data_IF_277652609422
#
_entry.id   IF_277652609422
#
_cell.length_a   1.000
_cell.length_b   1.000
_cell.length_c   1.000
_cell.angle_alpha   90.00
_cell.angle_beta   90.00
_cell.angle_gamma   90.00
#
_symmetry.space_group_name_H-M   'P 1'
#
loop_
_entity.id
_entity.type
_entity.pdbx_description
1 polymer ?
#
# COMPACT_ATOMS: atom_id res chain seq x y z
N UNK A 1 -9.72 16.72 24.52
CA UNK A 1 -8.94 16.49 23.15
C UNK A 1 -9.50 16.03 22.18
N UNK A 2 -9.79 16.34 21.23
CA UNK A 2 -10.96 15.96 19.71
C UNK A 2 -9.90 14.69 19.45
N UNK A 3 -10.07 13.46 19.45
CA UNK A 3 -9.52 12.19 19.13
C UNK A 3 -9.38 11.78 17.72
N UNK A 4 -10.43 12.83 16.95
CA UNK A 4 -10.20 13.31 15.31
C UNK A 4 -9.41 13.49 14.60
N UNK A 5 -8.49 14.65 15.84
CA UNK A 5 -7.48 15.95 15.01
C UNK A 5 -6.14 15.33 15.50
N UNK A 6 -6.49 13.68 16.16
CA UNK A 6 -4.88 13.07 16.10
C UNK A 6 -4.99 12.80 15.07
N UNK A 7 -2.76 12.80 14.23
CA UNK A 7 -2.54 12.56 13.11
C UNK A 7 -3.14 10.86 12.36
N UNK A 8 -2.70 10.16 13.80
CA UNK A 8 -2.86 8.89 13.83
C UNK A 8 -4.08 8.52 13.50
N UNK A 9 -5.65 9.07 14.13
CA UNK A 9 -6.53 8.50 13.91
C UNK A 9 -6.78 8.66 12.38
N UNK A 10 -6.53 10.19 11.80
CA UNK A 10 -6.85 10.98 10.65
C UNK A 10 -5.83 9.17 9.69
N UNK A 11 -5.10 9.34 9.93
CA UNK A 11 -4.29 8.21 9.22
C UNK A 11 -4.67 6.90 8.96
N UNK A 12 -5.25 5.73 10.49
CA UNK A 12 -6.18 5.08 10.29
C UNK A 12 -7.85 5.16 9.70
N UNK A 13 -7.92 6.26 9.69
CA UNK A 13 -9.28 6.79 8.63
C UNK A 13 -8.97 6.38 7.24
N UNK A 14 -7.63 6.95 6.77
CA UNK A 14 -7.37 6.62 5.33
C UNK A 14 -7.37 5.34 4.85
N UNK A 15 -6.12 4.56 5.93
CA UNK A 15 -6.39 3.01 5.35
C UNK A 15 -7.67 2.65 5.65
N UNK A 16 -8.57 2.87 6.78
CA UNK A 16 -9.85 1.91 6.05
C UNK A 16 -10.30 2.48 5.26
N UNK A 17 -10.40 3.29 4.71
CA UNK A 17 -11.05 3.86 3.11
C UNK A 17 -10.14 3.26 2.07
N UNK A 18 -8.51 2.78 2.21
CA UNK A 18 -8.09 1.95 1.16
C UNK A 18 -8.73 0.62 1.17
N UNK A 19 -8.74 0.29 2.51
CA UNK A 19 -9.18 -1.06 2.56
C UNK A 19 -10.82 -1.19 1.90
N UNK A 20 -11.82 -0.53 2.27
CA UNK A 20 -12.94 -0.63 1.49
C UNK A 20 -12.53 -0.74 0.27
N UNK A 21 -12.13 0.44 -0.03
CA UNK A 21 -11.84 0.29 -1.83
C UNK A 21 -10.99 -1.20 -2.56
N UNK A 22 -10.41 -1.08 -1.81
CA UNK A 22 -9.78 -2.66 -2.64
C UNK A 22 -10.73 -3.52 -2.24
N UNK A 23 -11.14 -3.86 -1.02
CA UNK A 23 -12.21 -5.55 -0.61
C UNK A 23 -13.26 -5.16 -1.82
N UNK A 24 -14.39 -3.66 -1.91
CA UNK A 24 -15.64 -3.72 -2.89
C UNK A 24 -15.14 -3.35 -4.08
N UNK A 25 -14.09 -2.24 -4.53
CA UNK A 25 -13.96 -1.17 -5.39
C UNK A 25 -13.40 -2.03 -6.18
N UNK A 26 -12.23 -2.77 -6.22
CA UNK A 26 -10.94 -3.34 -7.21
C UNK A 26 -11.36 -4.68 -6.98
N UNK A 27 -12.39 -5.69 -6.31
CA UNK A 27 -12.51 -7.22 -5.90
C UNK A 27 -13.41 -7.76 -7.04
N UNK A 28 -14.11 -6.80 -7.55
CA UNK A 28 -14.95 -6.96 -8.32
C UNK A 28 -14.72 -7.05 -9.91
N UNK A 29 -15.41 -8.07 -10.69
CA UNK A 29 -15.23 -7.66 -12.04
C UNK A 29 -15.70 -6.62 -12.73
N UNK A 30 -15.95 -5.65 -12.36
CA UNK A 30 -15.78 -4.20 -12.94
C UNK A 30 -14.67 -3.74 -13.44
N UNK A 31 -13.04 -4.39 -13.31
CA UNK A 31 -12.18 -3.92 -14.39
C UNK A 31 -11.23 -5.23 -14.91
N UNK A 32 -10.32 -4.75 -15.99
CA UNK A 32 -9.94 -5.76 -16.30
C UNK A 32 -8.75 -5.94 -15.51
N UNK A 33 -8.69 -7.91 -15.39
CA UNK A 33 -7.55 -8.13 -14.30
C UNK A 33 -6.37 -7.63 -14.09
N UNK A 34 -5.67 -7.19 -15.12
CA UNK A 34 -4.30 -6.39 -15.37
C UNK A 34 -4.31 -5.08 -14.26
N UNK A 35 -5.89 -4.41 -14.07
CA UNK A 35 -5.97 -3.15 -13.81
C UNK A 35 -6.05 -3.34 -12.40
N UNK A 36 -7.14 -4.17 -12.27
CA UNK A 36 -7.09 -4.99 -10.73
C UNK A 36 -5.67 -4.75 -9.90
N UNK A 37 -4.56 -6.13 -10.73
CA UNK A 37 -3.32 -6.41 -9.89
C UNK A 37 -2.61 -5.25 -9.46
N UNK A 38 -2.44 -4.48 -10.22
CA UNK A 38 -1.80 -3.26 -10.75
C UNK A 38 -2.64 -2.12 -9.33
N UNK A 39 -3.46 -1.84 -9.31
CA UNK A 39 -4.40 -1.02 -8.29
C UNK A 39 -4.15 -1.67 -7.08
N UNK A 40 -4.48 -2.70 -6.80
CA UNK A 40 -4.19 -3.53 -5.20
C UNK A 40 -3.02 -3.71 -5.20
N UNK A 41 -1.63 -3.58 -5.26
CA UNK A 41 -0.43 -3.58 -5.50
C UNK A 41 -0.20 -1.75 -5.02
N UNK A 42 -0.28 -0.80 -5.68
CA UNK A 42 -0.30 0.38 -5.66
C UNK A 42 -0.92 0.73 -4.52
N UNK A 43 -1.98 0.45 -4.06
CA UNK A 43 -2.91 0.48 -3.06
C UNK A 43 -2.11 -0.07 -1.66
N UNK A 44 -1.64 -1.21 -1.51
CA UNK A 44 -1.25 -1.81 -0.80
C UNK A 44 0.85 -1.02 -0.50
N UNK A 45 1.31 -0.75 -1.60
CA UNK A 45 2.64 0.54 -1.28
C UNK A 45 2.04 1.45 -0.43
N UNK A 46 1.16 2.24 -1.07
CA UNK A 46 0.88 3.33 -0.54
C UNK A 46 0.46 2.93 1.43
N UNK A 47 -0.56 1.83 1.34
CA UNK A 47 -0.68 1.41 2.69
C UNK A 47 0.10 0.89 3.44
N UNK A 48 1.09 0.29 3.46
CA UNK A 48 2.37 -0.20 3.83
C UNK A 48 3.16 0.95 3.83
N UNK A 49 3.52 2.12 3.76
CA UNK A 49 4.03 3.70 3.52
C UNK A 49 3.76 3.85 4.92
N UNK A 50 2.17 4.35 4.92
CA UNK A 50 1.61 5.26 6.30
C UNK A 50 1.91 3.91 7.41
N UNK A 51 1.47 2.87 6.78
CA UNK A 51 2.12 2.02 8.29
C UNK A 51 3.07 2.18 8.86
N UNK A 52 4.24 2.05 8.22
CA UNK A 52 5.71 2.45 8.76
C UNK A 52 5.77 3.64 9.19
N UNK A 53 5.32 5.25 8.54
CA UNK A 53 5.65 6.55 9.13
C UNK A 53 5.15 6.71 10.32
N UNK A 54 3.98 6.09 10.10
CA UNK A 54 2.97 6.47 10.91
C UNK A 54 2.73 5.67 12.17
N UNK A 55 2.41 4.40 13.08
CA UNK A 55 2.25 3.26 13.38
C UNK A 55 3.88 2.47 13.45
N UNK A 56 4.58 2.46 13.27
CA UNK A 56 6.30 1.72 13.34
C UNK A 56 7.29 3.29 14.34
N UNK A 57 6.39 4.53 14.12
CA UNK A 57 7.47 5.63 14.29
C UNK A 57 8.39 5.95 13.48
N UNK A 58 8.70 5.21 12.35
CA UNK A 58 9.90 5.31 11.11
C UNK A 58 9.88 6.54 11.15
N UNK A 59 8.82 8.03 10.94
CA UNK A 59 8.99 9.21 10.37
C UNK A 59 10.49 10.26 11.60
N UNK A 60 10.20 9.56 12.63
CA UNK A 60 11.76 10.38 13.28
C UNK A 60 12.67 9.43 13.57
N UNK A 61 12.81 7.89 13.04
CA UNK A 61 13.59 7.17 12.93
C UNK A 61 14.90 7.84 12.66
N UNK A 62 16.38 7.75 12.52
CA UNK A 62 17.89 7.44 11.38
C UNK A 62 17.21 7.56 9.94
N UNK A 63 17.46 8.54 8.94
CA UNK A 63 17.11 8.58 7.36
C UNK A 63 17.50 7.16 6.66
N UNK A 64 18.78 6.87 7.11
CA UNK A 64 18.82 5.50 6.21
C UNK A 64 18.25 4.42 6.64
N UNK A 65 17.59 4.20 8.01
CA UNK A 65 16.55 3.20 8.17
C UNK A 65 15.00 3.67 7.63
N UNK A 66 14.95 4.68 7.90
CA UNK A 66 13.54 5.35 6.82
C UNK A 66 13.53 5.27 5.65
N UNK A 67 14.53 4.95 4.26
CA UNK A 67 15.17 4.87 3.30
C UNK A 67 14.81 3.46 2.65
N UNK A 68 15.39 2.91 3.86
CA UNK A 68 15.48 0.98 3.78
C UNK A 68 14.01 0.91 3.44
N UNK A 69 13.15 0.96 4.55
CA UNK A 69 11.47 0.56 4.45
C UNK A 69 10.92 1.01 3.80
N UNK A 70 11.08 2.35 3.46
CA UNK A 70 10.41 2.91 2.16
C UNK A 70 10.72 2.41 0.67
N UNK A 71 12.13 1.96 0.41
CA UNK A 71 12.77 1.17 -0.61
C UNK A 71 12.05 0.10 -0.38
N UNK A 72 12.51 -0.78 0.42
CA UNK A 72 11.26 -2.00 0.85
C UNK A 72 9.69 -1.70 0.22
N UNK A 73 9.42 -1.40 0.46
CA UNK A 73 7.96 -0.88 0.40
C UNK A 73 7.17 -0.31 -1.52
N UNK A 74 8.66 -0.15 -2.15
CA UNK A 74 8.26 -0.16 -3.36
C UNK A 74 9.28 -1.25 -4.24
N UNK A 75 10.11 -1.43 -3.60
CA UNK A 75 10.98 -2.98 -4.54
C UNK A 75 9.95 -4.22 -4.42
N UNK A 76 9.19 -4.73 -3.56
CA UNK A 76 8.46 -5.46 -2.95
C UNK A 76 7.56 -5.31 -3.83
N UNK A 77 6.29 -4.85 -4.08
CA UNK A 77 5.71 -4.41 -4.83
C UNK A 77 5.98 -4.52 -6.58
N UNK A 78 7.25 -4.06 -7.33
CA UNK A 78 7.51 -4.07 -8.37
C UNK A 78 8.07 -5.28 -8.54
N UNK A 79 8.87 -5.60 -7.92
CA UNK A 79 9.77 -6.98 -8.18
C UNK A 79 7.94 -8.13 -8.05
N UNK A 80 7.31 -7.97 -7.62
CA UNK A 80 5.98 -9.28 -7.36
C UNK A 80 5.31 -8.78 -9.16
N UNK A 81 4.96 -7.29 -9.44
CA UNK A 81 4.58 -7.23 -10.67
C UNK A 81 4.88 -7.70 -11.72
N UNK A 82 6.51 -7.50 -11.88
CA UNK A 82 7.87 -7.73 -12.44
C UNK A 82 7.44 -9.37 -12.91
N UNK A 83 7.43 -10.18 -11.91
CA UNK A 83 7.12 -11.71 -11.89
C UNK A 83 6.01 -11.76 -12.80
N UNK A 84 4.56 -11.06 -12.38
CA UNK A 84 3.47 -11.13 -12.78
C UNK A 84 3.46 -11.08 -14.39
N UNK A 85 4.17 -9.55 -14.75
CA UNK A 85 4.22 -9.44 -16.18
C UNK A 85 5.08 -10.73 -17.08
N UNK A 86 6.06 -11.15 -16.64
CA UNK A 86 7.27 -11.83 -16.64
C UNK A 86 6.57 -13.34 -17.26
N UNK A 87 5.92 -13.75 -16.21
CA UNK A 87 4.84 -15.24 -16.42
C UNK A 87 4.28 -14.85 -17.45
N UNK A 88 4.43 -16.13 -18.44
CA UNK A 88 3.72 -16.18 -19.89
C UNK A 88 2.13 -16.53 -19.07
N UNK A 89 1.36 -15.85 -19.65
CA UNK A 89 -0.17 -16.91 -19.37
C UNK A 89 -0.40 -18.75 -19.79
N UNK A 90 0.01 -19.19 -18.68
CA UNK A 90 -0.34 -20.99 -19.17
C UNK A 90 -1.26 -20.95 -19.87
N UNK A 91 -1.53 -21.19 -21.27
CA UNK A 91 -2.72 -21.25 -22.41
C UNK A 91 -3.22 -22.52 -21.94
#
# INVERSE_FOLDING_TARGET
MSVLRERVTMVWLGLMALTCATTWGLSKDLFVPTVGVIGIFVIAAVKVSYVMLDFMELRDAPIPVRIAFQAWAVAVPTMILGFWFATPAMT
#
